data_IF_669689388798
#
_entry.id   IF_669689388798
#
_cell.length_a   1.000
_cell.length_b   1.000
_cell.length_c   1.000
_cell.angle_alpha   90.00
_cell.angle_beta   90.00
_cell.angle_gamma   90.00
#
_symmetry.space_group_name_H-M   'P 1'
#
loop_
_entity.id
_entity.type
_entity.pdbx_description
1 polymer ?
#
# COMPACT_ATOMS: atom_id res chain seq x y z
N UNK A 1 23.97 70.12 -10.38
CA UNK A 1 22.43 70.10 -9.56
C UNK A 1 21.64 68.35 -10.40
N UNK A 2 22.05 68.22 -11.52
CA UNK A 2 21.27 66.79 -12.04
C UNK A 2 21.13 65.28 -11.23
N UNK A 3 22.31 65.36 -10.73
CA UNK A 3 22.76 63.82 -10.63
C UNK A 3 22.42 63.52 -8.87
N UNK A 4 21.68 64.71 -8.44
CA UNK A 4 21.46 64.36 -6.71
C UNK A 4 20.22 64.11 -6.98
N UNK A 5 18.67 64.80 -7.92
CA UNK A 5 17.97 65.07 -8.12
C UNK A 5 17.72 63.46 -8.65
N UNK A 6 18.17 62.31 -9.62
CA UNK A 6 18.12 61.20 -9.37
C UNK A 6 18.00 60.04 -8.71
N UNK A 7 18.99 60.23 -8.10
CA UNK A 7 19.11 59.69 -6.32
C UNK A 7 18.09 59.49 -5.83
N UNK A 8 17.76 60.52 -5.53
CA UNK A 8 16.13 61.31 -4.69
C UNK A 8 15.32 60.51 -5.19
N UNK A 9 15.02 60.27 -6.62
CA UNK A 9 14.05 60.17 -7.28
C UNK A 9 13.98 58.22 -6.99
N UNK A 10 15.13 57.75 -7.12
CA UNK A 10 15.73 56.28 -7.00
C UNK A 10 14.82 55.72 -5.28
N UNK A 11 15.76 56.56 -4.89
CA UNK A 11 14.89 55.87 -2.88
C UNK A 11 13.26 56.16 -3.18
N UNK A 12 12.80 57.14 -3.75
CA UNK A 12 11.29 57.36 -3.83
C UNK A 12 10.51 56.12 -4.10
N UNK A 13 11.06 56.29 -5.09
CA UNK A 13 10.84 54.68 -6.24
C UNK A 13 10.98 53.24 -5.31
N UNK A 14 12.13 53.37 -4.42
CA UNK A 14 12.38 51.75 -3.55
C UNK A 14 11.12 52.02 -2.62
N UNK A 15 11.10 53.64 -2.08
CA UNK A 15 10.34 53.08 -0.74
C UNK A 15 8.69 53.14 -1.22
N UNK A 16 7.97 53.63 -2.27
CA UNK A 16 6.85 52.94 -3.10
C UNK A 16 6.62 51.63 -2.89
N UNK A 17 7.84 51.01 -3.59
CA UNK A 17 7.50 49.16 -3.92
C UNK A 17 7.74 48.81 -2.29
N UNK A 18 8.14 49.33 -1.35
CA UNK A 18 7.68 48.80 -0.33
C UNK A 18 6.49 48.69 0.51
N UNK A 19 6.17 49.92 0.76
CA UNK A 19 4.93 50.37 1.47
C UNK A 19 3.34 49.35 0.73
N UNK A 20 3.60 49.58 -0.82
CA UNK A 20 2.69 48.73 -1.51
C UNK A 20 2.98 47.17 -0.90
N UNK A 21 3.65 46.51 -0.34
CA UNK A 21 3.66 45.11 0.51
C UNK A 21 2.33 45.42 1.76
N UNK A 22 2.09 45.66 1.50
CA UNK A 22 0.88 45.18 2.97
C UNK A 22 0.02 44.52 2.47
N UNK A 23 0.71 43.39 3.26
CA UNK A 23 -0.04 41.98 3.42
C UNK A 23 -1.79 41.99 2.98
N UNK A 24 -1.99 41.75 1.70
CA UNK A 24 -3.41 41.44 1.83
C UNK A 24 -3.27 39.79 1.92
N UNK A 25 -3.64 38.52 3.09
CA UNK A 25 -4.04 38.05 2.61
C UNK A 25 -5.08 37.42 1.97
N UNK A 26 -4.60 36.65 0.48
CA UNK A 26 -5.37 35.82 -0.35
C UNK A 26 -6.06 35.03 0.32
N UNK A 27 -7.26 35.15 0.99
CA UNK A 27 -8.81 34.54 1.35
C UNK A 27 -8.63 33.33 0.54
N UNK A 28 -8.24 32.36 0.16
CA UNK A 28 -8.02 31.27 -0.73
C UNK A 28 -9.34 30.76 -0.42
N UNK A 29 -10.66 31.03 -1.57
CA UNK A 29 -11.74 30.37 -1.89
C UNK A 29 -11.96 29.07 -2.24
N UNK A 30 -10.60 28.31 -2.31
CA UNK A 30 -11.05 26.88 -2.70
C UNK A 30 -11.85 26.59 -1.38
N UNK A 31 -13.38 25.69 -1.44
CA UNK A 31 -13.30 24.63 -0.34
C UNK A 31 -12.47 23.40 -0.67
N UNK A 32 -11.41 23.55 0.01
CA UNK A 32 -10.99 21.99 0.28
C UNK A 32 -11.97 20.95 0.93
N UNK A 33 -12.82 20.39 -0.13
CA UNK A 33 -13.39 19.53 0.87
C UNK A 33 -12.78 18.86 1.52
N UNK A 34 -12.82 18.55 2.66
CA UNK A 34 -11.65 17.62 3.74
C UNK A 34 -12.13 16.63 3.37
N UNK A 35 -11.16 15.76 2.74
CA UNK A 35 -11.08 14.66 2.54
C UNK A 35 -11.40 14.14 3.86
N UNK A 36 -12.18 13.03 4.10
CA UNK A 36 -12.44 12.43 5.83
C UNK A 36 -11.48 11.93 5.64
N UNK A 37 -10.52 12.24 6.57
CA UNK A 37 -9.08 11.08 6.86
C UNK A 37 -9.67 9.94 7.47
N UNK A 38 -10.15 9.12 6.30
CA UNK A 38 -10.06 7.57 7.75
C UNK A 38 -9.06 7.08 8.56
N UNK A 39 -9.24 7.51 9.77
CA UNK A 39 -8.14 6.70 10.73
C UNK A 39 -8.32 5.27 10.86
N UNK A 40 -7.47 4.17 9.96
CA UNK A 40 -8.02 3.17 9.45
C UNK A 40 -6.47 2.40 10.86
N UNK A 41 -7.02 1.73 11.79
CA UNK A 41 -5.99 1.10 12.52
C UNK A 41 -5.62 -0.39 11.76
N UNK A 42 -4.61 -0.75 11.58
CA UNK A 42 -4.10 -2.15 10.47
C UNK A 42 -4.28 -3.32 11.52
N UNK A 43 -4.54 -3.02 12.82
CA UNK A 43 -4.81 -4.29 14.13
C UNK A 43 -5.91 -4.93 14.33
N UNK A 44 -7.35 -3.75 13.34
CA UNK A 44 -8.05 -4.40 13.46
C UNK A 44 -8.66 -4.90 12.17
N UNK A 45 -7.74 -4.56 11.27
CA UNK A 45 -8.63 -5.54 9.64
C UNK A 45 -8.20 -6.90 9.74
N UNK A 46 -8.88 -8.14 9.32
CA UNK A 46 -8.54 -9.52 9.49
C UNK A 46 -7.09 -9.92 8.16
N UNK A 47 -6.53 -10.88 8.75
CA UNK A 47 -5.34 -11.75 8.19
C UNK A 47 -5.83 -12.50 7.81
N UNK A 48 -5.35 -13.09 6.22
CA UNK A 48 -5.77 -14.20 5.84
C UNK A 48 -4.85 -15.22 6.67
N UNK A 49 -5.84 -16.57 6.06
CA UNK A 49 -5.70 -17.85 7.18
C UNK A 49 -5.37 -19.09 6.22
N UNK A 50 -4.72 -20.35 6.34
CA UNK A 50 -4.64 -21.75 6.10
C UNK A 50 -3.52 -21.05 4.68
N UNK A 51 -2.86 -20.83 5.08
CA UNK A 51 -1.58 -21.00 3.57
C UNK A 51 -1.00 -21.63 3.79
N UNK A 52 -0.84 -22.51 2.27
CA UNK A 52 -0.62 -23.61 1.48
C UNK A 52 0.54 -23.38 0.31
N UNK A 53 1.47 -23.56 0.44
CA UNK A 53 2.51 -23.45 -0.56
C UNK A 53 2.93 -24.90 -0.82
N UNK A 54 2.98 -24.87 -2.47
CA UNK A 54 3.37 -26.38 -2.87
C UNK A 54 4.07 -25.99 -4.53
N UNK A 55 5.35 -26.97 -4.26
CA UNK A 55 5.80 -27.02 -5.68
C UNK A 55 4.69 -27.52 -6.42
N UNK A 56 5.00 -27.35 -7.80
CA UNK A 56 4.29 -27.72 -8.74
C UNK A 56 5.08 -28.00 -10.22
N UNK A 57 4.58 -28.62 -11.47
CA UNK A 57 5.45 -28.91 -12.70
C UNK A 57 5.40 -27.20 -13.47
N UNK A 58 4.33 -26.58 -12.44
CA UNK A 58 4.50 -25.35 -13.60
C UNK A 58 4.91 -23.96 -12.60
N UNK A 59 5.29 -24.46 -11.43
CA UNK A 59 5.94 -23.57 -10.27
C UNK A 59 5.49 -23.83 -9.26
N UNK A 60 6.11 -22.83 -7.94
CA UNK A 60 4.79 -22.88 -6.71
C UNK A 60 3.79 -22.12 -6.65
N UNK A 61 2.60 -23.62 -6.26
CA UNK A 61 1.23 -22.89 -6.13
C UNK A 61 1.37 -22.81 -4.30
N UNK A 62 0.39 -21.26 -4.73
CA UNK A 62 -0.24 -20.89 -3.43
C UNK A 62 -1.65 -20.26 -3.18
N UNK A 63 -2.16 -21.00 -2.05
CA UNK A 63 -3.16 -21.08 -1.84
C UNK A 63 -3.82 -20.99 -0.36
N UNK A 64 -4.83 -20.17 -0.11
CA UNK A 64 -5.10 -19.46 1.12
C UNK A 64 -6.91 -19.84 1.11
N UNK A 65 -7.15 -19.92 2.43
CA UNK A 65 -8.84 -19.19 2.96
C UNK A 65 -9.29 -18.29 2.81
N UNK A 66 -10.75 -18.41 1.96
CA UNK A 66 -11.19 -17.30 2.11
C UNK A 66 -11.59 -16.11 3.43
N UNK A 67 -11.09 -15.12 3.73
CA UNK A 67 -10.72 -14.09 4.40
C UNK A 67 -12.29 -13.60 5.30
N UNK A 68 -13.32 -14.35 4.46
CA UNK A 68 -14.95 -13.60 4.80
C UNK A 68 -15.47 -14.87 4.56
N UNK A 69 -16.01 -15.66 5.34
CA UNK A 69 -17.03 -16.81 5.24
C UNK A 69 -18.09 -16.15 6.28
N UNK A 70 -19.54 -17.72 5.87
CA UNK A 70 -20.69 -17.78 6.90
C UNK A 70 -20.56 -17.66 8.61
N UNK A 71 -19.10 -17.93 8.88
CA UNK A 71 -18.75 -18.11 10.23
C UNK A 71 -17.85 -16.71 10.39
N UNK A 72 -17.97 -16.29 9.80
CA UNK A 72 -16.98 -14.81 9.90
C UNK A 72 -17.41 -14.06 11.06
N UNK A 73 -17.23 -13.48 12.10
CA UNK A 73 -18.00 -12.56 12.84
C UNK A 73 -18.44 -11.12 12.07
N UNK A 74 -19.51 -10.32 12.87
CA UNK A 74 -20.50 -9.83 12.25
C UNK A 74 -19.80 -8.45 11.73
N UNK A 75 -19.00 -7.91 12.68
CA UNK A 75 -18.08 -6.85 13.04
C UNK A 75 -16.69 -7.32 12.13
N UNK A 76 -16.20 -8.10 11.33
CA UNK A 76 -15.36 -8.02 10.72
C UNK A 76 -15.71 -8.44 9.14
N UNK A 77 -16.73 -8.86 8.98
CA UNK A 77 -17.76 -9.40 7.67
C UNK A 77 -17.62 -7.67 7.30
N UNK A 78 -17.91 -6.58 7.80
CA UNK A 78 -18.12 -5.33 7.30
C UNK A 78 -16.98 -4.98 6.37
N UNK A 79 -15.83 -5.28 7.06
CA UNK A 79 -14.81 -4.80 6.11
C UNK A 79 -14.73 -5.89 4.82
N UNK A 80 -15.32 -6.80 4.07
CA UNK A 80 -15.63 -7.43 3.42
C UNK A 80 -15.87 -6.08 2.16
N UNK A 81 -16.75 -5.21 2.37
CA UNK A 81 -16.99 -4.36 1.22
C UNK A 81 -16.21 -3.44 0.81
N UNK A 82 -14.56 -3.47 1.76
CA UNK A 82 -13.40 -2.83 1.42
C UNK A 82 -12.12 -3.73 0.94
N UNK A 83 -12.90 -4.42 1.05
CA UNK A 83 -11.36 -5.97 0.59
C UNK A 83 -11.24 -5.42 -1.28
N UNK A 84 -10.26 -5.17 -1.21
CA UNK A 84 -9.95 -4.90 -2.86
C UNK A 84 -9.50 -6.77 -3.75
N UNK A 85 -8.46 -6.75 -2.63
CA UNK A 85 -7.72 -8.36 -3.11
C UNK A 85 -6.15 -9.11 -2.13
N UNK A 86 -5.61 -9.35 -2.66
CA UNK A 86 -4.38 -9.70 -2.30
C UNK A 86 -3.39 -9.58 -2.97
N UNK A 87 -2.02 -9.10 -2.18
CA UNK A 87 -0.70 -8.80 -2.56
C UNK A 87 0.47 -10.03 -1.86
N UNK A 88 0.87 -10.96 -3.06
CA UNK A 88 1.45 -12.11 -2.32
C UNK A 88 3.18 -11.45 -2.39
N UNK A 89 4.22 -12.30 -1.12
CA UNK A 89 5.00 -11.51 -0.96
C UNK A 89 6.31 -12.94 -0.85
N UNK A 90 6.96 -12.92 -1.61
CA UNK A 90 8.23 -14.04 -1.71
C UNK A 90 9.41 -13.43 -0.62
N UNK A 91 9.96 -14.34 0.67
CA UNK A 91 10.96 -14.23 0.87
C UNK A 91 12.36 -14.97 0.47
N UNK A 92 13.23 -14.78 0.35
CA UNK A 92 14.50 -15.13 -0.41
C UNK A 92 14.94 -15.75 1.14
N UNK A 93 15.86 -16.90 1.44
CA UNK A 93 16.84 -17.45 1.60
C UNK A 93 17.20 -16.60 3.02
N UNK A 94 16.95 -16.36 4.14
CA UNK A 94 17.39 -15.22 5.34
C UNK A 94 17.07 -14.02 4.99
N UNK A 95 15.71 -14.06 4.10
CA UNK A 95 15.44 -12.41 4.61
C UNK A 95 14.50 -12.08 5.60
N UNK A 96 15.20 -11.17 6.51
CA UNK A 96 14.71 -10.70 7.61
C UNK A 96 13.58 -9.86 7.38
N UNK A 97 13.10 -9.30 7.03
CA UNK A 97 12.18 -8.76 6.74
C UNK A 97 10.96 -9.39 5.64
N UNK A 98 9.71 -8.86 5.57
CA UNK A 98 8.80 -8.66 4.14
C UNK A 98 9.77 -8.02 2.62
N UNK A 99 9.69 -8.08 1.83
CA UNK A 99 9.64 -7.11 0.84
C UNK A 99 9.07 -6.14 0.75
N UNK A 100 9.35 -4.78 0.26
CA UNK A 100 8.59 -3.60 0.17
C UNK A 100 7.59 -3.70 -0.79
N UNK A 101 7.60 -4.84 -2.03
CA UNK A 101 7.27 -5.20 -3.26
C UNK A 101 6.54 -6.54 -3.37
N UNK A 102 5.09 -6.62 -3.71
CA UNK A 102 4.88 -7.82 -4.04
C UNK A 102 5.28 -8.62 -5.56
N UNK A 103 5.11 -10.14 -5.13
CA UNK A 103 5.86 -10.85 -6.47
C UNK A 103 4.61 -10.37 -7.63
N UNK A 104 3.47 -10.45 -7.67
CA UNK A 104 2.23 -10.07 -8.44
C UNK A 104 2.23 -8.76 -9.21
N UNK A 105 2.08 -8.35 -10.34
CA UNK A 105 2.01 -6.85 -10.75
C UNK A 105 0.58 -6.47 -10.32
N UNK A 106 -0.64 -6.95 -10.12
CA UNK A 106 -1.88 -6.82 -9.96
C UNK A 106 -2.57 -7.16 -8.73
N UNK A 107 -3.24 -6.92 -8.21
CA UNK A 107 -4.01 -7.17 -7.14
C UNK A 107 -4.72 -8.28 -7.33
N UNK A 108 -4.76 -9.44 -6.68
CA UNK A 108 -5.40 -10.62 -6.66
C UNK A 108 -6.44 -10.90 -6.11
N UNK A 109 -7.44 -11.18 -7.03
CA UNK A 109 -8.96 -11.07 -6.24
C UNK A 109 -9.52 -12.58 -5.80
N UNK A 110 -8.62 -13.78 -6.38
CA UNK A 110 -9.25 -14.81 -5.85
C UNK A 110 -8.04 -15.77 -5.04
N UNK A 111 -8.62 -17.06 -4.54
CA UNK A 111 -7.86 -17.43 -3.28
C UNK A 111 -6.74 -18.48 -3.48
N UNK A 112 -5.61 -17.72 -4.61
CA UNK A 112 -4.76 -18.79 -5.26
C UNK A 112 -3.52 -18.04 -6.03
N UNK A 113 -2.23 -18.10 -6.26
CA UNK A 113 -1.72 -17.61 -6.92
C UNK A 113 -0.40 -18.84 -7.59
N UNK A 114 0.49 -18.32 -8.43
CA UNK A 114 1.52 -19.44 -8.98
C UNK A 114 2.62 -18.26 -9.43
N UNK A 115 3.46 -18.72 -8.52
CA UNK A 115 4.37 -18.06 -9.15
C UNK A 115 5.30 -19.00 -10.02
N UNK A 116 5.73 -18.61 -11.19
CA UNK A 116 6.15 -19.07 -12.35
C UNK A 116 7.67 -18.63 -12.39
N UNK A 117 8.13 -18.24 -11.11
CA UNK A 117 9.83 -17.96 -11.61
C UNK A 117 10.66 -19.40 -11.59
N UNK A 118 11.25 -19.43 -12.56
CA UNK A 118 12.40 -20.94 -12.72
C UNK A 118 13.65 -20.74 -11.80
N UNK A 119 13.99 -19.87 -10.74
CA UNK A 119 15.14 -19.50 -10.12
C UNK A 119 13.88 -19.65 -8.73
N UNK A 120 13.28 -20.05 -8.11
CA UNK A 120 12.77 -19.93 -6.99
C UNK A 120 13.74 -21.49 -6.13
N UNK A 121 14.28 -21.02 -4.58
CA UNK A 121 14.60 -21.87 -3.92
C UNK A 121 13.74 -22.55 -3.11
N UNK A 122 13.96 -23.39 -3.17
CA UNK A 122 13.15 -24.68 -1.89
C UNK A 122 13.55 -24.18 -0.89
N UNK A 123 14.21 -23.11 -0.42
CA UNK A 123 14.07 -22.54 1.18
C UNK A 123 13.66 -20.94 1.23
N UNK A 124 12.80 -20.69 -0.28
CA UNK A 124 12.35 -19.74 -0.39
C UNK A 124 10.97 -19.81 0.96
N UNK A 125 9.90 -18.35 1.24
CA UNK A 125 8.67 -19.35 1.39
C UNK A 125 8.43 -17.43 0.98
N UNK A 126 6.73 -17.76 1.74
CA UNK A 126 5.35 -16.91 0.86
C UNK A 126 4.53 -16.34 1.95
N UNK A 127 4.21 -15.26 2.09
CA UNK A 127 3.02 -14.74 3.26
C UNK A 127 2.36 -13.70 1.99
N UNK A 128 0.91 -13.48 2.22
CA UNK A 128 0.51 -13.23 1.61
C UNK A 128 -1.00 -12.15 2.48
N UNK A 129 -0.86 -10.68 2.15
CA UNK A 129 -1.43 -9.50 2.42
C UNK A 129 -2.54 -9.42 1.63
N UNK A 130 -3.71 -9.31 2.88
CA UNK A 130 -5.22 -9.03 1.88
C UNK A 130 -4.55 -6.87 1.90
N UNK A 131 -5.68 -6.79 1.23
CA UNK A 131 -5.50 -5.05 -0.09
C UNK A 131 -6.60 -4.47 0.35
N UNK A 132 -6.74 -3.41 1.13
CA UNK A 132 -8.08 -2.77 1.66
C UNK A 132 -8.16 -1.47 1.00
N UNK A 133 -9.62 -1.14 0.54
CA UNK A 133 -9.76 0.35 0.12
C UNK A 133 -10.91 1.14 1.33
N UNK A 134 -10.31 2.40 1.65
CA UNK A 134 -11.07 2.97 2.42
C UNK A 134 -11.28 4.42 1.80
N UNK A 135 -12.12 5.02 1.14
CA UNK A 135 -12.75 6.12 0.38
C UNK A 135 -11.05 5.85 -0.64
N UNK A 136 -10.12 7.29 -0.47
CA UNK A 136 -9.47 7.52 -1.53
C UNK A 136 -8.05 6.62 -1.06
N UNK A 137 -7.72 5.82 0.07
CA UNK A 137 -6.59 5.07 0.57
C UNK A 137 -6.61 3.70 0.48
N UNK A 138 -5.48 3.21 -0.37
CA UNK A 138 -5.01 1.49 -0.10
C UNK A 138 -3.94 1.46 0.86
N UNK A 139 -4.90 0.37 1.90
CA UNK A 139 -4.13 -0.27 3.08
C UNK A 139 -4.23 -1.72 2.82
N UNK A 140 -2.88 -1.74 3.09
CA UNK A 140 -2.83 -3.33 3.48
C UNK A 140 -2.37 -3.74 4.56
N UNK A 141 -3.71 -4.70 4.69
CA UNK A 141 -3.67 -5.41 6.06
C UNK A 141 -2.66 -6.00 6.59
N UNK A 142 -2.74 -7.05 7.67
CA UNK A 142 -1.85 -7.67 8.44
C UNK A 142 -1.54 -9.04 7.38
N UNK A 143 -0.12 -9.16 7.02
CA UNK A 143 0.02 -10.64 6.54
C UNK A 143 0.03 -11.86 6.99
N UNK A 144 -0.35 -12.83 6.58
CA UNK A 144 -0.73 -14.18 6.89
C UNK A 144 0.99 -14.48 7.64
N UNK A 145 0.52 -15.49 8.01
CA UNK A 145 1.77 -16.83 8.60
C UNK A 145 2.88 -16.86 7.59
N UNK A 146 3.80 -16.72 7.58
CA UNK A 146 4.96 -17.19 6.55
C UNK A 146 5.10 -18.97 6.57
N UNK A 147 5.12 -19.23 4.90
CA UNK A 147 5.25 -20.56 5.03
C UNK A 147 6.21 -20.67 4.00
N UNK A 148 7.27 -21.87 4.27
CA UNK A 148 7.94 -22.23 3.50
C UNK A 148 8.25 -23.06 2.24
N UNK A 149 8.34 -23.32 1.41
CA UNK A 149 8.35 -23.97 0.39
C UNK A 149 8.91 -25.51 1.07
N UNK A 150 7.93 -26.25 0.66
CA UNK A 150 8.31 -28.20 1.38
C UNK A 150 8.55 -28.75 0.28
N UNK A 151 10.17 -29.05 0.34
CA UNK A 151 10.98 -29.89 -0.54
C UNK A 151 10.54 -31.20 -1.14
N UNK A 152 9.45 -31.17 -0.73
CA UNK A 152 8.45 -32.68 -1.58
C UNK A 152 7.82 -32.25 -3.12
N UNK A 153 7.58 -33.06 -3.79
CA UNK A 153 7.04 -32.69 -5.17
C UNK A 153 5.46 -33.48 -4.09
N UNK A 154 4.43 -33.26 -3.83
CA UNK A 154 3.67 -33.60 -3.21
C UNK A 154 2.90 -34.85 -4.79
N UNK A 155 3.03 -36.13 -5.04
CA UNK A 155 2.83 -36.18 -6.30
C UNK A 155 1.17 -36.20 -6.39
N UNK A 156 0.78 -36.10 -7.77
CA UNK A 156 -0.55 -35.84 -8.34
C UNK A 156 -1.42 -37.30 -7.62
N UNK A 157 -2.56 -37.15 -7.10
CA UNK A 157 -3.78 -37.53 -7.18
C UNK A 157 -4.66 -37.95 -8.06
#
# INVERSE_FOLDING_TARGET
MQKQFKIKAFYVFVFLFFVSSCGRKQKIFFPLSQEEVVAVNKLDLPSVKGLLVQQTDLGVYISWLPLFSEKTPSNIKEFEKNLLGFNIFRLEKNAMFIPKNPINKEIIYINHYVDFNKKINNLDSYTVQPIFKFGNKIVGGPSSQIIKQLAKKIPPT
#
